data_IF_409919473353
#
_entry.id   IF_409919473353
#
_cell.length_a   1.000
_cell.length_b   1.000
_cell.length_c   1.000
_cell.angle_alpha   90.00
_cell.angle_beta   90.00
_cell.angle_gamma   90.00
#
_symmetry.space_group_name_H-M   'P 1'
#
loop_
_entity.id
_entity.type
_entity.pdbx_description
1 polymer ?
#
# COMPACT_ATOMS: atom_id res chain seq x y z
N UNK A 1 10.35 -12.46 -19.14
CA UNK A 1 9.79 -13.15 -18.04
C UNK A 1 9.02 -12.77 -17.35
N UNK A 2 7.65 -12.54 -17.52
CA UNK A 2 6.20 -12.10 -16.90
C UNK A 2 6.34 -13.28 -15.44
N UNK A 3 6.65 -12.70 -14.64
CA UNK A 3 6.59 -12.95 -13.31
C UNK A 3 4.79 -13.11 -13.42
N UNK A 4 3.79 -14.25 -14.25
CA UNK A 4 2.46 -14.18 -14.29
C UNK A 4 1.95 -14.82 -12.43
N UNK A 5 1.40 -13.54 -12.13
CA UNK A 5 0.41 -13.14 -10.94
C UNK A 5 -0.09 -14.50 -10.71
N UNK A 6 0.07 -15.26 -9.50
CA UNK A 6 -0.28 -16.27 -8.79
C UNK A 6 -1.13 -16.08 -7.88
N UNK A 7 -2.75 -16.06 -8.18
CA UNK A 7 -3.50 -15.94 -6.54
C UNK A 7 -2.90 -16.49 -5.40
N UNK A 8 -2.54 -18.10 -5.72
CA UNK A 8 -2.47 -18.53 -3.98
C UNK A 8 -1.09 -17.76 -3.28
N UNK A 9 -0.40 -17.66 -4.39
CA UNK A 9 0.84 -16.46 -3.27
C UNK A 9 0.82 -15.36 -2.66
N UNK A 10 -0.18 -14.96 -3.68
CA UNK A 10 -1.21 -14.25 -3.01
C UNK A 10 -1.60 -13.96 -1.41
N UNK A 11 -2.73 -14.94 -1.91
CA UNK A 11 -3.35 -15.62 -0.54
C UNK A 11 -2.37 -16.02 0.52
N UNK A 12 -1.52 -16.69 0.47
CA UNK A 12 0.04 -17.32 1.15
C UNK A 12 0.33 -15.90 1.88
N UNK A 13 0.90 -14.73 1.04
CA UNK A 13 1.25 -13.90 1.51
C UNK A 13 0.44 -13.02 2.96
N UNK A 14 -0.98 -12.94 2.12
CA UNK A 14 -2.00 -12.24 3.21
C UNK A 14 -2.23 -13.10 4.51
N UNK A 15 -2.15 -14.76 4.34
CA UNK A 15 -2.45 -14.94 5.77
C UNK A 15 -0.84 -14.64 6.55
N UNK A 16 -0.23 -15.13 5.96
CA UNK A 16 1.62 -14.42 7.08
C UNK A 16 1.15 -13.15 7.68
N UNK A 17 0.26 -12.46 7.07
CA UNK A 17 0.40 -10.94 7.27
C UNK A 17 -0.44 -10.79 8.02
N UNK A 18 -1.33 -11.56 8.75
CA UNK A 18 -2.73 -11.80 9.56
C UNK A 18 -2.50 -11.71 10.81
N UNK A 19 -1.26 -12.92 11.35
CA UNK A 19 -0.20 -12.84 12.40
C UNK A 19 0.35 -12.86 13.34
N UNK A 20 0.62 -11.13 12.84
CA UNK A 20 1.88 -10.34 13.14
C UNK A 20 1.27 -8.79 14.22
N UNK A 21 2.20 -9.22 14.97
CA UNK A 21 2.30 -7.59 16.08
C UNK A 21 2.69 -6.61 15.38
N UNK A 22 2.25 -5.82 16.18
CA UNK A 22 2.19 -3.97 16.03
C UNK A 22 3.72 -3.69 16.08
N UNK A 23 4.73 -4.14 16.40
CA UNK A 23 5.90 -4.18 16.56
C UNK A 23 6.55 -4.36 14.67
N UNK A 24 6.16 -4.69 13.80
CA UNK A 24 6.27 -5.64 12.92
C UNK A 24 5.49 -4.67 11.38
N UNK A 25 4.49 -3.88 11.68
CA UNK A 25 3.96 -2.82 10.68
C UNK A 25 4.97 -2.30 9.39
N UNK A 26 5.81 -1.67 10.01
CA UNK A 26 6.85 -1.02 8.78
C UNK A 26 7.26 -2.07 7.83
N UNK A 27 7.80 -3.17 8.45
CA UNK A 27 8.62 -4.31 7.21
C UNK A 27 7.74 -4.80 7.02
N UNK A 28 6.12 -5.15 7.18
CA UNK A 28 4.85 -5.75 6.78
C UNK A 28 4.85 -4.94 5.61
N UNK A 29 4.68 -2.80 5.80
CA UNK A 29 4.19 -2.08 4.44
C UNK A 29 5.24 -2.26 3.49
N UNK A 30 6.52 -2.73 3.90
CA UNK A 30 7.49 -2.55 2.76
C UNK A 30 7.49 -3.72 2.09
N UNK A 31 7.02 -4.63 2.98
CA UNK A 31 6.89 -6.14 2.18
C UNK A 31 5.84 -6.06 1.07
N UNK A 32 4.45 -5.61 1.48
CA UNK A 32 3.59 -5.13 0.14
C UNK A 32 4.00 -4.32 -0.61
N UNK A 33 4.23 -3.01 0.07
CA UNK A 33 5.00 -2.13 -1.65
C UNK A 33 5.39 -3.04 -2.24
N UNK A 34 6.83 -3.78 -2.35
CA UNK A 34 7.47 -4.50 -2.85
C UNK A 34 6.93 -5.91 -3.76
N UNK A 35 5.80 -6.68 -3.07
CA UNK A 35 5.15 -7.20 -3.39
C UNK A 35 4.42 -6.29 -5.02
N UNK A 36 3.19 -5.54 -4.34
CA UNK A 36 2.71 -4.22 -5.81
C UNK A 36 3.91 -4.77 -6.81
N UNK A 37 5.08 -3.73 -6.28
CA UNK A 37 5.98 -3.33 -7.28
C UNK A 37 6.42 -4.78 -8.23
N UNK A 38 6.64 -5.91 -7.81
CA UNK A 38 7.24 -7.46 -8.22
C UNK A 38 5.93 -7.67 -9.45
N UNK A 39 4.79 -7.87 -8.97
CA UNK A 39 3.10 -8.31 -10.36
C UNK A 39 3.37 -6.99 -10.94
N UNK A 40 3.97 -5.79 -10.88
CA UNK A 40 3.66 -4.62 -11.71
C UNK A 40 2.37 -3.98 -11.90
N UNK A 41 1.80 -3.73 -10.25
CA UNK A 41 0.39 -3.53 -10.36
C UNK A 41 0.89 -1.96 -9.30
N UNK A 42 2.19 -0.98 -10.41
CA UNK A 42 2.31 0.33 -9.83
C UNK A 42 1.52 1.64 -9.61
N UNK A 43 0.58 0.95 -10.32
CA UNK A 43 -0.77 1.95 -10.59
C UNK A 43 -1.58 2.00 -9.42
N UNK A 44 -1.87 0.71 -9.34
CA UNK A 44 -2.71 0.21 -8.03
C UNK A 44 -1.81 0.79 -6.76
N UNK A 45 -0.30 0.86 -6.51
CA UNK A 45 0.79 0.74 -5.45
C UNK A 45 0.35 2.83 -5.20
N UNK A 46 0.26 3.00 -6.22
CA UNK A 46 -0.11 4.80 -6.27
C UNK A 46 -0.63 5.12 -5.86
N UNK A 47 -2.19 4.71 -6.33
CA UNK A 47 -3.68 4.56 -5.17
C UNK A 47 -3.77 4.34 -3.94
N UNK A 48 -3.06 3.09 -3.78
CA UNK A 48 -3.42 3.28 -2.00
C UNK A 48 -2.56 4.38 -1.48
N UNK A 49 -1.39 4.60 -2.31
CA UNK A 49 -0.78 5.48 -1.24
C UNK A 49 -1.38 7.22 -1.44
N UNK A 50 -1.59 7.31 -2.73
CA UNK A 50 -2.89 8.64 -2.42
C UNK A 50 -3.89 8.55 -1.60
N UNK A 51 -4.83 7.54 -1.96
CA UNK A 51 -6.17 7.37 -1.16
C UNK A 51 -5.63 7.32 0.58
N UNK A 52 -4.63 6.88 0.57
CA UNK A 52 -4.29 6.89 2.33
C UNK A 52 -3.73 8.48 2.42
N UNK A 53 -3.11 9.11 1.58
CA UNK A 53 -2.62 10.61 1.83
C UNK A 53 -3.94 11.46 2.13
N UNK A 54 -4.58 11.51 1.37
CA UNK A 54 -5.92 12.17 0.91
C UNK A 54 -6.70 11.71 2.50
N UNK A 55 -7.41 9.92 2.65
CA UNK A 55 -8.11 9.94 3.82
C UNK A 55 -7.25 10.75 4.94
N UNK A 56 -6.42 10.96 5.09
CA UNK A 56 -5.63 11.74 6.59
C UNK A 56 -5.33 13.12 6.42
N UNK A 57 -5.57 13.60 4.90
CA UNK A 57 -4.95 15.15 4.95
C UNK A 57 -4.54 16.22 5.81
N UNK A 58 -5.64 16.51 6.79
CA UNK A 58 -6.19 16.89 8.27
C UNK A 58 -5.05 16.35 8.95
N UNK A 59 -4.81 15.34 9.23
CA UNK A 59 -3.92 14.78 10.24
C UNK A 59 -2.48 14.95 10.11
N UNK A 60 -2.24 14.92 8.70
CA UNK A 60 -0.85 14.78 8.05
C UNK A 60 -0.78 16.11 7.56
N UNK A 61 -1.28 17.13 7.69
CA UNK A 61 -1.19 18.72 7.16
C UNK A 61 0.01 18.53 5.84
N UNK A 62 -1.00 17.50 4.92
CA UNK A 62 -0.45 17.78 3.39
C UNK A 62 -1.35 18.62 2.76
N UNK A 63 -1.20 20.18 2.77
CA UNK A 63 -1.76 21.54 1.55
C UNK A 63 -2.13 21.38 0.53
N UNK A 64 -1.63 20.33 -0.59
CA UNK A 64 -1.56 19.57 -1.67
C UNK A 64 -2.64 19.20 -2.14
N UNK A 65 -3.88 19.27 -2.67
CA UNK A 65 -4.72 17.76 -3.14
C UNK A 65 -3.83 16.88 -3.84
N UNK A 66 -3.83 15.52 -3.51
CA UNK A 66 -2.65 14.44 -3.73
C UNK A 66 -3.13 14.39 -5.05
N UNK A 67 -4.20 13.62 -5.01
CA UNK A 67 -4.28 14.04 -7.04
C UNK A 67 -4.12 14.59 -7.70
N UNK A 68 -4.19 15.76 -7.31
CA UNK A 68 -3.21 16.88 -8.32
C UNK A 68 -1.87 16.59 -8.54
N UNK A 69 -1.23 16.74 -7.61
CA UNK A 69 0.23 16.34 -7.50
C UNK A 69 0.85 15.08 -7.32
N UNK A 70 0.39 14.01 -7.57
CA UNK A 70 0.87 12.71 -7.37
C UNK A 70 1.91 12.76 -8.63
N UNK A 71 1.39 13.11 -9.69
CA UNK A 71 1.99 12.92 -10.81
C UNK A 71 3.59 13.52 -10.99
N UNK A 72 3.86 14.22 -10.11
CA UNK A 72 4.94 15.04 -9.96
C UNK A 72 6.15 14.37 -8.94
N UNK A 73 5.41 12.93 -8.41
CA UNK A 73 6.27 12.47 -7.51
C UNK A 73 6.60 11.15 -7.88
N UNK A 74 7.54 10.53 -8.14
CA UNK A 74 7.91 9.13 -8.26
C UNK A 74 7.07 8.26 -6.86
N UNK A 75 6.80 7.03 -7.54
CA UNK A 75 6.62 6.19 -6.70
C UNK A 75 7.10 6.06 -5.18
N UNK A 76 8.14 6.05 -5.32
CA UNK A 76 8.97 6.16 -3.96
C UNK A 76 9.12 6.93 -3.17
N UNK A 77 8.80 8.49 -3.92
CA UNK A 77 8.51 9.61 -2.96
C UNK A 77 7.01 9.35 -2.47
N UNK A 78 6.42 8.91 -2.98
CA UNK A 78 4.87 9.21 -2.53
C UNK A 78 5.03 7.89 -1.10
N UNK A 79 5.36 6.74 -1.65
CA UNK A 79 5.74 5.70 -0.37
C UNK A 79 6.34 6.17 0.55
N UNK A 80 7.67 6.79 0.32
CA UNK A 80 8.24 7.87 1.86
C UNK A 80 7.77 8.63 2.61
N UNK A 81 6.67 9.93 1.50
CA UNK A 81 6.18 10.85 2.52
C UNK A 81 4.93 10.02 2.84
N UNK A 82 4.18 8.99 2.30
CA UNK A 82 2.99 7.92 3.19
C UNK A 82 3.45 6.96 4.58
N UNK A 83 4.85 6.25 4.55
CA UNK A 83 4.95 6.28 5.22
C UNK A 83 5.97 6.93 6.45
N UNK A 84 6.48 8.46 6.65
CA UNK A 84 7.15 9.15 7.50
C UNK A 84 5.99 9.71 8.09
N UNK A 85 4.50 10.21 7.10
CA UNK A 85 3.61 10.58 8.01
C UNK A 85 2.96 9.71 8.93
N UNK A 86 3.04 8.55 8.43
CA UNK A 86 1.89 7.42 9.05
C UNK A 86 3.04 7.44 10.15
N UNK A 87 4.34 7.17 10.32
CA UNK A 87 4.72 7.05 11.23
C UNK A 87 5.25 8.23 12.62
N UNK A 88 4.44 9.11 12.31
CA UNK A 88 4.52 10.39 12.83
C UNK A 88 3.14 10.65 13.84
N UNK A 89 2.28 9.89 12.77
CA UNK A 89 1.11 10.48 13.61
C UNK A 89 0.37 9.18 13.58
N UNK A 90 1.22 7.86 14.12
CA UNK A 90 0.67 6.86 14.99
C UNK A 90 -0.26 5.88 13.85
N UNK A 91 -0.58 6.54 12.43
CA UNK A 91 -1.53 5.62 11.03
C UNK A 91 -0.56 4.74 10.28
N UNK A 92 0.38 4.04 11.38
CA UNK A 92 1.00 3.06 10.67
C UNK A 92 -0.17 1.70 10.43
N UNK A 93 -0.55 1.36 11.32
CA UNK A 93 -2.03 0.28 11.22
C UNK A 93 -2.82 0.75 10.11
N UNK A 94 -3.08 2.05 9.70
CA UNK A 94 -4.41 2.31 8.76
C UNK A 94 -3.56 2.00 7.11
N UNK A 95 -2.64 2.18 7.19
CA UNK A 95 -1.50 2.49 5.85
C UNK A 95 -1.19 1.17 5.67
N UNK A 96 -0.83 0.24 6.77
CA UNK A 96 -1.02 -1.36 6.39
C UNK A 96 -2.41 -1.91 5.80
N UNK A 97 -3.21 -1.37 6.78
CA UNK A 97 -4.64 -1.95 6.28
C UNK A 97 -5.21 -1.10 5.04
N UNK A 98 -4.69 -0.11 4.19
CA UNK A 98 -4.66 -0.15 2.87
C UNK A 98 -4.19 -0.75 2.21
N UNK A 99 -2.67 -1.09 2.29
CA UNK A 99 -2.20 -2.39 1.41
C UNK A 99 -3.09 -3.31 1.22
N UNK A 100 -3.58 -3.86 2.50
CA UNK A 100 -3.77 -5.47 2.73
C UNK A 100 -5.48 -5.42 2.21
N UNK A 101 -6.06 -4.44 2.39
CA UNK A 101 -7.34 -3.66 1.59
C UNK A 101 -7.20 -4.36 0.01
N UNK A 102 -6.48 -3.69 -0.69
CA UNK A 102 -6.11 -3.56 -1.89
C UNK A 102 -5.42 -5.10 -2.51
N UNK A 103 -4.97 -5.43 -1.42
CA UNK A 103 -4.28 -7.02 -1.79
C UNK A 103 -5.54 -8.12 -1.99
N UNK A 104 -6.27 -8.09 -0.93
CA UNK A 104 -7.64 -8.68 -0.82
C UNK A 104 -8.41 -7.88 -2.17
N UNK A 105 -8.78 -6.82 -2.65
CA UNK A 105 -9.58 -6.57 -3.27
C UNK A 105 -8.91 -6.99 -4.94
N UNK A 106 -7.75 -6.71 -4.87
CA UNK A 106 -7.06 -7.66 -6.37
C UNK A 106 -7.34 -9.39 -5.99
N UNK A 107 -7.02 -10.17 -5.06
CA UNK A 107 -7.16 -11.36 -5.16
C UNK A 107 -8.45 -11.72 -5.62
N UNK A 108 -9.67 -11.14 -4.77
CA UNK A 108 -10.37 -11.30 -5.26
C UNK A 108 -11.50 -10.91 -6.78
N UNK A 109 -10.84 -9.63 -7.07
CA UNK A 109 -11.42 -9.39 -8.39
C UNK A 109 -10.96 -10.67 -9.59
N UNK A 110 -9.58 -11.27 -9.56
CA UNK A 110 -9.39 -12.42 -10.27
C UNK A 110 -9.64 -13.63 -10.17
N UNK A 111 -10.35 -13.67 -8.97
CA UNK A 111 -11.27 -15.62 -8.54
C UNK A 111 -12.40 -15.33 -9.62
N UNK A 112 -13.18 -14.17 -10.17
CA UNK A 112 -13.90 -13.96 -10.52
C UNK A 112 -14.12 -13.90 -12.80
N UNK A 113 -12.89 -13.57 -12.87
CA UNK A 113 -12.32 -13.63 -14.14
C UNK A 113 -12.27 -15.68 -14.56
#
# INVERSE_FOLDING_TARGET
>A
MDSSFNSDEFSVIYNQLQDQSVKHRIPMILKLFGVFNKYNLKLENRYLLCNFIDQHSDILKFKEDIYLVNNQKSLNELFLIALNKARRHNLLEALYREYTNGLQAISNKKRKL
#
